data_IF_532626576705
#
_entry.id   IF_532626576705
#
_cell.length_a   1.000
_cell.length_b   1.000
_cell.length_c   1.000
_cell.angle_alpha   90.00
_cell.angle_beta   90.00
_cell.angle_gamma   90.00
#
_symmetry.space_group_name_H-M   'P 1'
#
loop_
_entity.id
_entity.type
_entity.pdbx_description
1 polymer ?
#
# COMPACT_ATOMS: atom_id res chain seq x y z
N UNK A 1 51.94 -5.71 2.54
CA UNK A 1 50.88 -5.60 1.52
C UNK A 1 49.75 -6.65 2.13
N UNK A 2 49.65 -7.93 2.34
CA UNK A 2 48.62 -8.33 3.09
C UNK A 2 47.91 -7.44 4.15
N UNK A 3 48.55 -7.11 5.05
CA UNK A 3 47.42 -6.36 6.25
C UNK A 3 46.94 -5.20 5.59
N UNK A 4 46.89 -4.69 4.82
CA UNK A 4 46.83 -3.18 4.15
C UNK A 4 45.29 -4.14 3.19
N UNK A 5 45.36 -4.75 2.69
CA UNK A 5 44.52 -5.35 1.73
C UNK A 5 43.47 -6.54 2.88
N UNK A 6 43.64 -7.02 4.10
CA UNK A 6 43.01 -7.14 4.96
C UNK A 6 42.05 -5.69 5.20
N UNK A 7 42.52 -4.83 5.99
CA UNK A 7 41.55 -3.73 6.14
C UNK A 7 40.57 -3.25 5.30
N UNK A 8 41.05 -2.91 4.20
CA UNK A 8 40.58 -2.39 3.01
C UNK A 8 39.25 -3.56 2.56
N UNK A 9 39.58 -4.72 2.62
CA UNK A 9 38.31 -6.01 2.79
C UNK A 9 37.46 -5.90 3.79
N UNK A 10 37.88 -5.61 4.85
CA UNK A 10 36.92 -5.32 5.77
C UNK A 10 36.13 -4.07 5.80
N UNK A 11 37.04 -2.82 5.32
CA UNK A 11 36.00 -1.51 4.79
C UNK A 11 35.15 -1.53 3.88
N UNK A 12 35.10 -2.33 3.00
CA UNK A 12 34.57 -2.96 1.72
C UNK A 12 33.45 -3.40 2.07
N UNK A 13 33.09 -4.83 3.26
CA UNK A 13 32.36 -5.55 3.69
C UNK A 13 31.69 -4.16 4.42
N UNK A 14 31.81 -3.41 5.50
CA UNK A 14 31.21 -2.58 6.06
C UNK A 14 30.63 -1.81 5.10
N UNK A 15 30.81 -1.31 4.20
CA UNK A 15 29.95 -0.54 3.16
C UNK A 15 29.34 -1.27 2.79
N UNK A 16 29.22 -2.70 2.19
CA UNK A 16 28.44 -3.83 1.63
C UNK A 16 27.08 -3.71 2.34
N UNK A 17 27.73 -4.28 3.63
CA UNK A 17 27.06 -4.22 5.41
C UNK A 17 25.26 -3.35 4.92
N UNK A 18 26.14 -1.72 5.50
CA UNK A 18 25.55 -1.13 5.34
C UNK A 18 24.62 -0.76 3.51
N UNK A 19 24.30 -1.22 2.73
CA UNK A 19 24.10 -1.35 1.30
C UNK A 19 22.60 -2.36 1.64
N UNK A 20 23.08 -3.53 2.26
CA UNK A 20 22.22 -4.28 2.45
C UNK A 20 21.14 -4.34 3.37
N UNK A 21 21.49 -3.23 4.33
CA UNK A 21 20.49 -2.60 5.19
C UNK A 21 20.06 -1.92 5.23
N UNK A 22 20.44 -0.96 4.09
CA UNK A 22 19.25 0.23 3.41
C UNK A 22 18.25 -0.14 2.18
N UNK A 23 19.01 -1.70 1.68
CA UNK A 23 17.83 -2.09 1.04
C UNK A 23 16.81 -3.23 1.61
N UNK A 24 17.09 -3.41 2.53
CA UNK A 24 16.02 -4.16 3.39
C UNK A 24 15.18 -3.04 4.24
N UNK A 25 15.55 -2.20 4.31
CA UNK A 25 14.49 -1.08 4.86
C UNK A 25 13.51 -0.37 3.53
N UNK A 26 14.40 -0.22 2.71
CA UNK A 26 13.53 0.02 1.76
C UNK A 26 12.52 -1.16 1.58
N UNK A 27 12.78 -2.59 1.44
CA UNK A 27 12.12 -3.31 0.91
C UNK A 27 10.73 -3.52 1.73
N UNK A 28 11.04 -2.94 3.21
CA UNK A 28 10.30 -3.63 4.30
C UNK A 28 9.28 -1.89 4.41
N UNK A 29 9.73 -1.23 4.03
CA UNK A 29 9.34 0.00 3.71
C UNK A 29 7.77 0.47 2.77
N UNK A 30 8.60 -0.69 1.42
CA UNK A 30 7.46 -0.80 0.53
C UNK A 30 6.33 -1.88 0.79
N UNK A 31 6.80 -2.81 1.24
CA UNK A 31 5.93 -3.93 1.97
C UNK A 31 5.03 -3.18 2.82
N UNK A 32 5.58 -2.72 4.16
CA UNK A 32 4.71 -2.13 5.16
C UNK A 32 3.62 -0.94 4.44
N UNK A 33 4.14 -0.58 3.05
CA UNK A 33 3.28 0.76 2.60
C UNK A 33 2.38 -0.09 1.55
N UNK A 34 2.77 -1.60 1.13
CA UNK A 34 2.03 -2.45 0.46
C UNK A 34 0.19 -2.13 0.57
N UNK A 35 -0.44 -0.75 0.09
CA UNK A 35 -1.57 -0.62 1.04
C UNK A 35 -2.70 -1.78 0.02
N UNK A 36 -3.13 -2.45 1.14
CA UNK A 36 -4.38 -3.02 0.30
C UNK A 36 -5.52 -2.26 0.05
N UNK A 37 -5.16 -1.29 -0.13
CA UNK A 37 -6.22 0.15 -0.33
C UNK A 37 -7.73 -0.61 -0.94
N UNK A 38 -8.13 -1.67 -0.60
CA UNK A 38 -9.68 -2.29 -0.71
C UNK A 38 -10.87 -2.02 0.87
N UNK A 39 -10.40 -0.68 0.57
CA UNK A 39 -11.78 -0.35 1.41
C UNK A 39 -13.01 -0.96 1.11
N UNK A 40 -13.37 -1.84 2.44
CA UNK A 40 -14.63 -2.73 2.23
C UNK A 40 -16.00 -1.96 3.44
N UNK A 41 -17.02 -1.85 2.90
CA UNK A 41 -18.06 -1.62 3.38
C UNK A 41 -18.74 -2.04 3.67
N UNK A 42 -19.67 -2.21 4.63
CA UNK A 42 -20.82 -3.60 4.92
C UNK A 42 -22.02 -2.74 5.48
N UNK A 43 -23.37 -2.85 4.37
CA UNK A 43 -24.60 -2.20 4.77
C UNK A 43 -25.51 -2.92 5.17
N UNK A 44 -26.55 -2.72 6.48
CA UNK A 44 -27.71 -4.01 6.10
C UNK A 44 -28.38 -3.70 5.33
N UNK A 45 -28.51 -2.28 5.07
CA UNK A 45 -29.25 -2.51 3.37
C UNK A 45 -29.51 -1.03 3.26
N UNK A 46 -30.22 -0.87 2.05
CA UNK A 46 -29.64 0.22 0.96
C UNK A 46 -30.17 1.29 1.93
N UNK A 47 -30.89 1.36 2.64
CA UNK A 47 -31.02 2.86 3.27
C UNK A 47 -29.85 3.16 4.64
N UNK A 48 -29.80 2.05 4.89
CA UNK A 48 -28.57 2.44 5.87
C UNK A 48 -26.76 2.84 5.57
N UNK A 49 -27.08 3.02 4.01
CA UNK A 49 -25.55 3.65 3.13
C UNK A 49 -26.19 4.94 3.19
N UNK A 50 -25.12 6.12 4.28
CA UNK A 50 -25.58 7.62 4.54
C UNK A 50 -24.82 8.28 3.09
N UNK A 51 -25.74 9.32 2.94
CA UNK A 51 -25.49 10.32 1.84
C UNK A 51 -24.26 10.65 1.94
N UNK A 52 -23.62 11.06 2.51
CA UNK A 52 -21.92 11.11 2.89
C UNK A 52 -21.17 10.63 2.39
N UNK A 53 -21.27 9.18 2.34
CA UNK A 53 -20.02 7.84 2.35
C UNK A 53 -19.84 8.19 0.88
N UNK A 54 -20.45 9.00 -0.11
CA UNK A 54 -20.07 8.91 -1.52
C UNK A 54 -20.46 7.98 -2.34
N UNK A 55 -21.00 7.10 -1.93
CA UNK A 55 -21.05 5.72 -2.54
C UNK A 55 -22.39 5.81 -3.61
N UNK A 56 -23.22 6.67 -3.12
CA UNK A 56 -24.22 7.23 -4.46
C UNK A 56 -23.85 7.75 -5.44
N UNK A 57 -22.51 8.71 -5.57
CA UNK A 57 -22.49 9.11 -6.98
C UNK A 57 -21.55 8.21 -7.62
N UNK A 58 -21.79 6.84 -7.54
CA UNK A 58 -21.09 5.75 -8.93
C UNK A 58 -21.78 4.64 -8.47
N UNK A 59 -22.74 4.54 -7.26
CA UNK A 59 -23.67 3.09 -7.41
C UNK A 59 -24.97 3.66 -8.58
N UNK A 60 -24.74 2.42 -9.26
CA UNK A 60 -26.30 2.50 -10.32
C UNK A 60 -27.44 2.88 -10.53
N UNK A 61 -28.06 3.22 -10.87
CA UNK A 61 -29.20 3.87 -10.67
C UNK A 61 -30.35 3.20 -10.37
N UNK A 62 -30.34 1.66 -10.92
CA UNK A 62 -31.10 0.26 -11.40
C UNK A 62 -30.82 -0.49 -9.85
N UNK A 63 -29.68 -0.06 -9.33
CA UNK A 63 -29.52 -0.65 -8.09
C UNK A 63 -30.75 -1.04 -6.88
N UNK A 64 -31.24 -1.97 -6.85
CA UNK A 64 -32.34 -2.52 -6.22
C UNK A 64 -32.44 -2.05 -4.30
N UNK A 65 -33.26 -0.86 -4.25
CA UNK A 65 -33.51 0.03 -3.00
C UNK A 65 -33.83 -1.08 -1.73
N UNK A 66 -34.15 -2.09 -2.50
CA UNK A 66 -34.61 -3.20 -1.15
C UNK A 66 -33.41 -4.70 -1.01
N UNK A 67 -32.15 -4.11 -1.54
CA UNK A 67 -31.11 -4.81 -1.17
C UNK A 67 -30.97 -4.81 0.10
N UNK A 68 -30.21 -6.20 0.76
CA UNK A 68 -30.15 -6.40 2.11
C UNK A 68 -28.45 -6.88 1.80
N UNK A 69 -27.81 -6.84 2.85
CA UNK A 69 -27.03 -7.44 3.24
C UNK A 69 -25.62 -7.02 1.84
N UNK A 70 -25.55 -5.61 1.52
CA UNK A 70 -24.66 -4.89 1.08
C UNK A 70 -23.05 -4.91 1.48
N UNK A 71 -22.22 -5.85 0.66
CA UNK A 71 -21.30 -5.21 0.46
C UNK A 71 -20.22 -4.36 -0.48
N UNK A 72 -19.62 -3.36 0.02
CA UNK A 72 -19.27 -2.59 -1.19
C UNK A 72 -17.44 -2.86 -1.15
N UNK A 73 -16.71 -2.68 -2.12
CA UNK A 73 -14.97 -3.44 -2.64
C UNK A 73 -14.75 -2.11 -3.41
N UNK A 74 -14.27 -0.93 -2.66
CA UNK A 74 -13.75 0.15 -3.52
C UNK A 74 -12.17 -0.11 -3.66
N UNK A 75 -11.24 -0.62 -4.48
CA UNK A 75 -9.73 0.23 -4.97
C UNK A 75 -9.58 1.58 -4.95
N UNK A 76 -9.38 2.27 -3.46
CA UNK A 76 -9.04 3.82 -3.21
C UNK A 76 -8.03 3.59 -3.78
N UNK A 77 -7.02 3.74 -5.09
CA UNK A 77 -5.62 4.26 -5.22
C UNK A 77 -5.87 5.11 -4.14
N UNK A 78 -4.88 5.31 -3.09
CA UNK A 78 -4.32 5.98 -2.31
C UNK A 78 -2.98 7.06 -3.08
N UNK A 79 -3.89 8.28 -3.40
CA UNK A 79 -3.33 9.56 -4.61
C UNK A 79 -1.87 9.30 -4.39
N UNK A 80 -0.93 8.68 -4.32
CA UNK A 80 0.66 8.54 -4.43
C UNK A 80 0.97 8.42 -6.07
N UNK A 81 1.00 9.16 -6.30
CA UNK A 81 1.79 9.17 -8.05
C UNK A 81 3.89 9.22 -7.37
N UNK A 82 3.92 8.02 -7.71
CA UNK A 82 5.13 7.61 -6.71
C UNK A 82 6.06 7.63 -8.44
N UNK A 83 6.79 8.42 -8.41
CA UNK A 83 7.69 8.76 -9.37
C UNK A 83 8.91 8.43 -9.23
N UNK A 84 9.35 7.38 -10.15
CA UNK A 84 10.59 6.29 -9.69
C UNK A 84 11.54 6.65 -11.40
N UNK A 85 12.13 7.74 -10.69
CA UNK A 85 13.46 7.96 -11.62
C UNK A 85 14.22 7.05 -11.62
N UNK A 86 14.52 6.06 -12.43
CA UNK A 86 15.29 5.02 -12.80
C UNK A 86 16.24 5.80 -13.83
#
# INVERSE_FOLDING_TARGET
>A
MLTISNNISKMMAFFSSIMIVVFLCVITYLYLHKDEDLVSKHYINYMAIPKGDGVFTWLPDFFPNTAMDISIYTNVEDNYFFLILL
#
